data_IF_151315843315
#
_entry.id   IF_151315843315
#
_cell.length_a   1.000
_cell.length_b   1.000
_cell.length_c   1.000
_cell.angle_alpha   90.00
_cell.angle_beta   90.00
_cell.angle_gamma   90.00
#
_symmetry.space_group_name_H-M   'P 1'
#
loop_
_entity.id
_entity.type
_entity.pdbx_description
1 polymer ?
#
# COMPACT_ATOMS: atom_id res chain seq x y z
N UNK A 1 20.86 -1.94 -10.79
CA UNK A 1 19.90 -1.79 -9.54
C UNK A 1 18.69 -2.50 -9.13
N UNK A 2 18.41 -3.31 -8.15
CA UNK A 2 18.14 -4.31 -7.76
C UNK A 2 16.48 -4.66 -8.07
N UNK A 3 15.85 -3.91 -8.83
CA UNK A 3 14.19 -4.23 -9.14
C UNK A 3 14.01 -5.30 -8.92
N UNK A 4 14.22 -6.70 -9.73
CA UNK A 4 14.32 -7.53 -9.57
C UNK A 4 13.82 -8.72 -8.08
N UNK A 5 14.67 -7.99 -7.16
CA UNK A 5 14.92 -8.92 -5.98
C UNK A 5 13.40 -8.46 -5.23
N UNK A 6 13.11 -7.37 -5.20
CA UNK A 6 11.88 -6.46 -4.41
C UNK A 6 10.37 -7.25 -4.49
N UNK A 7 10.26 -7.48 -5.99
CA UNK A 7 9.05 -8.34 -5.98
C UNK A 7 9.07 -9.73 -5.61
N UNK A 8 10.32 -9.92 -5.53
CA UNK A 8 10.35 -11.55 -5.16
C UNK A 8 10.36 -11.65 -3.29
N UNK A 9 10.54 -10.69 -2.89
CA UNK A 9 10.72 -10.43 -1.36
C UNK A 9 9.10 -10.15 -1.13
N UNK A 10 8.52 -9.05 -1.63
CA UNK A 10 7.05 -8.97 -1.69
C UNK A 10 5.87 -10.47 -1.96
N UNK A 11 6.57 -11.20 -2.56
CA UNK A 11 5.77 -12.57 -2.93
C UNK A 11 5.86 -13.34 -1.46
N UNK A 12 6.71 -13.09 -0.37
CA UNK A 12 7.11 -13.78 0.70
C UNK A 12 6.31 -13.18 2.00
N UNK A 13 5.99 -11.93 1.50
CA UNK A 13 5.72 -11.08 2.80
C UNK A 13 4.10 -10.63 3.09
N UNK A 14 3.73 -10.54 4.29
CA UNK A 14 2.44 -10.22 4.89
C UNK A 14 2.07 -8.72 5.03
N UNK A 15 3.52 -7.79 5.43
CA UNK A 15 3.13 -6.95 5.51
C UNK A 15 4.18 -6.03 5.02
N UNK A 16 3.98 -4.32 4.18
CA UNK A 16 5.10 -3.58 4.00
C UNK A 16 5.19 -2.29 4.59
N UNK A 17 6.34 -1.51 5.31
CA UNK A 17 6.29 -0.30 5.79
C UNK A 17 5.91 0.97 4.55
N UNK A 18 4.72 0.85 4.83
CA UNK A 18 4.30 2.56 4.06
C UNK A 18 4.24 3.62 4.91
N UNK A 19 5.47 4.67 4.02
CA UNK A 19 5.90 5.79 4.59
C UNK A 19 5.08 6.90 3.96
N UNK A 20 4.52 7.78 4.29
CA UNK A 20 3.16 8.76 4.00
C UNK A 20 3.88 9.75 4.58
N UNK A 21 3.63 11.63 3.76
CA UNK A 21 3.74 12.62 4.39
C UNK A 21 2.11 13.02 5.51
N UNK A 22 2.00 13.33 6.11
CA UNK A 22 1.31 13.80 6.91
C UNK A 22 0.16 15.15 6.36
N UNK A 23 -0.36 15.12 6.51
CA UNK A 23 -1.77 16.27 5.76
C UNK A 23 -1.14 17.22 6.01
N UNK A 24 -1.57 17.57 7.21
CA UNK A 24 -1.09 18.40 8.91
C UNK A 24 -0.20 19.10 9.32
N UNK A 25 0.83 17.97 9.30
CA UNK A 25 2.05 17.99 10.79
C UNK A 25 3.27 17.90 9.11
N UNK A 26 3.01 17.53 8.18
CA UNK A 26 4.06 17.57 6.80
C UNK A 26 5.32 16.88 7.14
N UNK A 27 5.54 16.16 8.43
CA UNK A 27 6.24 15.03 8.81
C UNK A 27 6.17 13.68 8.06
N UNK A 28 7.12 12.87 7.85
CA UNK A 28 7.01 11.36 6.96
C UNK A 28 6.37 10.64 8.47
N UNK A 29 5.15 9.69 8.35
CA UNK A 29 5.03 8.69 9.17
C UNK A 29 4.77 7.21 8.67
N UNK A 30 5.65 6.82 8.55
CA UNK A 30 5.97 5.22 8.79
C UNK A 30 4.65 4.11 9.25
N UNK A 31 4.09 3.23 8.45
CA UNK A 31 3.17 2.35 9.55
C UNK A 31 3.21 1.08 8.34
N UNK A 32 3.32 -0.25 9.13
CA UNK A 32 3.00 -1.50 8.62
C UNK A 32 1.49 -1.40 7.73
N UNK A 33 1.30 -1.75 6.98
CA UNK A 33 0.07 -2.14 5.96
C UNK A 33 0.28 -3.79 5.20
N UNK A 34 -0.71 -4.33 5.55
CA UNK A 34 -1.09 -5.47 4.39
C UNK A 34 -1.29 -4.79 3.18
N UNK A 35 -0.99 -6.09 2.04
CA UNK A 35 -0.75 -5.64 0.58
C UNK A 35 -1.28 -6.99 0.17
N UNK A 36 -1.66 -6.86 -1.40
CA UNK A 36 -1.89 -7.99 -2.31
C UNK A 36 -1.29 -7.64 -3.79
N UNK A 37 -0.57 -8.43 -4.55
CA UNK A 37 0.13 -7.94 -5.69
C UNK A 37 -1.35 -8.82 -6.73
N UNK A 38 -0.79 -7.72 -7.77
CA UNK A 38 -1.72 -8.00 -8.82
C UNK A 38 -0.75 -7.88 -10.17
N UNK A 39 -0.23 -8.68 -11.06
CA UNK A 39 0.63 -8.69 -12.09
C UNK A 39 2.09 -7.67 -11.06
N UNK A 40 2.12 -6.64 -11.52
CA UNK A 40 3.11 -5.48 -11.31
C UNK A 40 2.71 -5.09 -10.00
N UNK A 41 1.43 -4.60 -9.86
CA UNK A 41 0.81 -3.83 -9.12
C UNK A 41 0.74 -3.99 -7.52
N UNK A 42 1.11 -3.47 -6.60
CA UNK A 42 0.74 -3.70 -4.94
C UNK A 42 -0.21 -2.97 -4.52
N UNK A 43 -1.36 -3.45 -4.46
CA UNK A 43 -2.71 -2.88 -4.04
C UNK A 43 -2.64 -3.06 -2.03
N UNK A 44 -3.32 -1.77 -1.90
CA UNK A 44 -3.38 -1.41 -0.33
C UNK A 44 -4.94 -1.15 -0.14
N UNK A 45 -5.42 -1.66 1.00
CA UNK A 45 -6.58 -1.36 1.30
C UNK A 45 -6.64 -1.21 2.64
N UNK A 46 -7.10 0.51 3.28
CA UNK A 46 -7.79 0.64 4.51
C UNK A 46 -9.00 -0.18 5.11
N UNK A 47 -8.17 -1.45 5.89
CA UNK A 47 -9.37 -1.32 6.68
C UNK A 47 -10.43 -0.70 7.20
N UNK A 48 -10.51 0.26 7.76
CA UNK A 48 -11.42 1.50 7.96
C UNK A 48 -11.59 2.15 6.91
N UNK A 49 -11.41 2.14 5.47
CA UNK A 49 -12.26 2.51 4.66
C UNK A 49 -11.25 4.08 4.44
N UNK A 50 -12.21 4.99 3.60
CA UNK A 50 -11.97 6.54 3.35
C UNK A 50 -11.42 7.25 5.45
N UNK A 51 -11.97 6.85 5.78
CA UNK A 51 -11.48 7.68 7.16
C UNK A 51 -10.43 7.07 7.94
N UNK A 52 -9.62 6.33 7.34
CA UNK A 52 -7.84 6.04 7.67
C UNK A 52 -7.18 7.44 7.14
N UNK A 53 -6.43 7.55 8.42
CA UNK A 53 -5.53 8.86 8.22
C UNK A 53 -4.00 8.36 7.12
N UNK A 54 -4.08 7.65 6.97
CA UNK A 54 -2.93 7.32 5.87
C UNK A 54 -3.69 7.34 4.64
N UNK A 55 -4.94 7.14 3.96
CA UNK A 55 -5.33 6.92 3.13
C UNK A 55 -5.96 8.70 2.58
N UNK A 56 -6.44 9.51 4.29
CA UNK A 56 -6.78 10.80 4.11
C UNK A 56 -5.62 11.80 3.24
N UNK A 57 -4.00 10.97 4.33
CA UNK A 57 -2.48 11.72 3.67
C UNK A 57 -2.42 11.37 2.17
N UNK A 58 -2.86 10.13 1.51
CA UNK A 58 -2.51 10.03 0.07
C UNK A 58 -3.19 10.79 -0.84
N UNK A 59 -4.76 10.91 -0.61
CA UNK A 59 -5.43 11.91 -1.21
C UNK A 59 -4.88 13.07 -1.39
N UNK A 60 -4.21 13.63 -0.60
CA UNK A 60 -3.70 15.09 -0.44
C UNK A 60 -2.18 15.17 -0.72
N UNK A 61 -1.45 13.84 -0.82
CA UNK A 61 -0.19 13.95 -0.83
C UNK A 61 0.32 12.48 -1.70
N UNK A 62 0.45 12.31 -3.21
CA UNK A 62 -0.06 10.38 -3.04
C UNK A 62 1.41 10.27 -3.33
N UNK A 63 2.59 10.65 -3.12
CA UNK A 63 3.95 10.57 -2.58
C UNK A 63 4.08 9.66 -1.73
N UNK A 64 4.53 8.39 -1.62
CA UNK A 64 4.66 7.29 -0.68
C UNK A 64 6.47 6.71 -0.81
N UNK A 65 6.88 6.07 0.15
CA UNK A 65 8.07 5.53 0.18
C UNK A 65 7.36 3.99 0.80
N UNK A 66 7.62 2.70 -0.13
CA UNK A 66 7.29 1.23 0.28
C UNK A 66 8.61 0.84 1.10
N UNK A 67 8.81 0.06 1.50
CA UNK A 67 10.05 -0.71 2.42
C UNK A 67 9.55 -2.24 2.90
N UNK A 68 10.71 -3.16 2.39
CA UNK A 68 10.33 -4.35 2.23
C UNK A 68 11.63 -5.48 2.13
N UNK A 69 11.82 -5.87 2.94
CA UNK A 69 12.92 -6.85 3.68
C UNK A 69 14.09 -5.87 2.94
N UNK A 70 14.54 -4.82 3.94
CA UNK A 70 15.24 -3.43 4.25
C UNK A 70 15.49 -3.35 2.87
N UNK A 71 14.59 -2.65 1.69
CA UNK A 71 14.60 -2.41 0.21
C UNK A 71 13.67 -1.47 0.55
N UNK A 72 14.10 0.14 0.09
CA UNK A 72 12.98 1.39 0.14
C UNK A 72 12.57 1.89 -1.02
N UNK A 73 11.46 1.66 -1.85
CA UNK A 73 11.42 2.24 -3.22
C UNK A 73 10.46 3.48 -3.32
N UNK A 74 10.61 4.55 -3.52
CA UNK A 74 9.58 5.81 -3.82
C UNK A 74 8.71 5.83 -5.06
N UNK A 75 7.09 6.10 -4.74
CA UNK A 75 6.42 5.85 -5.49
C UNK A 75 5.08 6.95 -5.56
N UNK A 76 4.15 7.08 -6.11
CA UNK A 76 2.92 7.56 -6.23
C UNK A 76 1.80 6.64 -6.43
N UNK A 77 0.72 6.76 -5.60
CA UNK A 77 -0.40 5.76 -4.81
C UNK A 77 -1.76 6.79 -6.09
N UNK A 78 -2.40 6.07 -6.71
CA UNK A 78 -3.37 6.01 -7.20
C UNK A 78 -4.49 5.30 -6.15
N UNK A 79 -5.88 6.11 -5.89
CA UNK A 79 -6.91 5.91 -5.51
C UNK A 79 -7.93 5.31 -6.32
N UNK A 80 -8.53 4.06 -5.79
CA UNK A 80 -9.20 3.03 -6.21
C UNK A 80 -10.63 3.58 -5.96
N UNK A 81 -11.70 4.23 -6.66
CA UNK A 81 -12.83 4.65 -5.84
C UNK A 81 -14.33 3.53 -6.79
N UNK A 82 -13.83 3.14 -7.96
CA UNK A 82 -15.29 2.80 -8.25
C UNK A 82 -15.59 1.23 -7.75
N UNK A 83 -16.65 1.01 -7.85
CA UNK A 83 -17.54 -0.07 -7.06
C UNK A 83 -16.57 -1.19 -7.67
N UNK A 84 -16.65 -1.90 -8.70
CA UNK A 84 -16.39 -3.01 -9.07
C UNK A 84 -15.49 -3.29 -8.76
N UNK A 85 -14.11 -2.11 -9.15
CA UNK A 85 -12.25 -2.51 -8.85
C UNK A 85 -12.12 -2.81 -7.12
N UNK A 86 -13.25 -1.73 -6.19
CA UNK A 86 -12.85 -2.14 -5.15
C UNK A 86 -13.65 -3.21 -4.52
N UNK A 87 -14.35 -4.02 -4.83
CA UNK A 87 -15.14 -5.02 -4.85
C UNK A 87 -14.03 -6.01 -4.84
N UNK A 88 -13.30 -5.81 -6.05
CA UNK A 88 -11.96 -6.71 -6.88
C UNK A 88 -10.96 -6.86 -5.75
N UNK A 89 -10.63 -5.87 -5.14
CA UNK A 89 -9.53 -5.33 -4.12
C UNK A 89 -9.69 -6.31 -3.13
N UNK A 90 -11.31 -5.94 -2.93
CA UNK A 90 -11.83 -6.43 -1.53
C UNK A 90 -11.55 -8.09 -1.33
N UNK A 91 -11.48 -8.98 -2.52
CA UNK A 91 -11.67 -10.13 -2.95
C UNK A 91 -10.53 -10.77 -2.89
N UNK A 92 -9.34 -10.26 -3.49
CA UNK A 92 -8.21 -10.37 -3.10
C UNK A 92 -7.54 -10.44 -1.96
N UNK A 93 -7.82 -9.75 -0.83
CA UNK A 93 -7.34 -9.04 0.48
C UNK A 93 -7.86 -10.76 1.01
N UNK A 94 -9.45 -10.95 1.05
CA UNK A 94 -9.82 -11.87 1.63
C UNK A 94 -9.34 -13.62 1.59
N UNK A 95 -8.94 -13.64 -0.49
CA UNK A 95 -8.23 -14.68 -0.54
C UNK A 95 -7.02 -14.63 0.07
N UNK A 96 -6.03 -14.00 0.48
CA UNK A 96 -4.58 -13.58 1.00
C UNK A 96 -4.73 -13.80 2.65
N UNK A 97 -5.82 -13.06 3.14
CA UNK A 97 -5.53 -13.19 4.86
C UNK A 97 -6.98 -13.39 5.34
N UNK A 98 -8.05 -13.77 4.90
CA UNK A 98 -9.50 -14.73 5.11
C UNK A 98 -9.70 -15.60 5.67
N UNK A 99 -8.72 -16.10 6.37
CA UNK A 99 -8.90 -17.68 7.09
C UNK A 99 -8.28 -17.37 8.35
#
# INVERSE_FOLDING_TARGET
>A
MKTGNLKSNLSKEKEIELIVTGRKSKKLIPRPVWFVLKGTEVLLLPVTGTNSQWYKNIVQNPQVKITSSGQTIAGKLRTITGKGEVAEVIQLFEEKYGR
#
